data_IF_539355670513
#
_entry.id   IF_539355670513
#
_cell.length_a   1.000
_cell.length_b   1.000
_cell.length_c   1.000
_cell.angle_alpha   90.00
_cell.angle_beta   90.00
_cell.angle_gamma   90.00
#
_symmetry.space_group_name_H-M   'P 1'
#
loop_
_entity.id
_entity.type
_entity.pdbx_description
1 polymer ?
#
# COMPACT_ATOMS: atom_id res chain seq x y z
N UNK A 1 -9.19 -11.42 -1.55
CA UNK A 1 -10.40 -12.17 -2.25
C UNK A 1 -8.72 -13.76 -2.73
N UNK A 2 -9.30 -14.75 -3.08
CA UNK A 2 -8.29 -15.72 -3.17
C UNK A 2 -8.61 -16.71 -4.51
N UNK A 3 -8.59 -17.28 -5.57
CA UNK A 3 -8.72 -18.22 -6.06
C UNK A 3 -7.47 -19.35 -6.69
N UNK A 4 -8.18 -20.30 -6.52
CA UNK A 4 -7.13 -21.71 -7.19
C UNK A 4 -6.34 -21.09 -7.92
N UNK A 5 -5.04 -21.39 -8.26
CA UNK A 5 -3.99 -21.68 -9.41
C UNK A 5 -3.95 -22.15 -10.53
N UNK A 6 -4.32 -21.47 -11.18
CA UNK A 6 -4.24 -22.50 -12.81
C UNK A 6 -3.36 -22.85 -13.34
N UNK A 7 -3.08 -24.26 -13.71
CA UNK A 7 -2.66 -25.14 -13.24
C UNK A 7 -1.40 -25.37 -14.60
N UNK A 8 -1.71 -24.39 -15.79
CA UNK A 8 -0.93 -24.55 -16.77
C UNK A 8 0.22 -23.15 -16.89
N UNK A 9 0.07 -22.44 -15.40
CA UNK A 9 1.48 -21.48 -15.46
C UNK A 9 2.36 -21.60 -13.71
N UNK A 10 3.11 -22.53 -14.28
CA UNK A 10 4.19 -22.45 -13.11
C UNK A 10 5.08 -21.67 -12.83
N UNK A 11 5.39 -21.08 -13.63
CA UNK A 11 6.54 -19.36 -13.83
C UNK A 11 5.32 -18.49 -13.04
N UNK A 12 3.92 -18.09 -13.33
CA UNK A 12 2.75 -17.76 -12.91
C UNK A 12 2.96 -17.56 -10.90
N UNK A 13 3.27 -19.08 -10.25
CA UNK A 13 3.37 -18.99 -8.93
C UNK A 13 4.10 -18.50 -8.24
N UNK A 14 5.47 -17.80 -8.68
CA UNK A 14 6.41 -17.20 -7.80
C UNK A 14 6.37 -15.79 -8.34
N UNK A 15 5.29 -15.31 -9.63
CA UNK A 15 5.16 -13.58 -9.54
C UNK A 15 4.00 -13.06 -9.03
N UNK A 16 4.06 -12.14 -8.34
CA UNK A 16 3.68 -11.03 -7.92
C UNK A 16 3.48 -9.99 -8.81
N UNK A 17 1.99 -9.69 -9.20
CA UNK A 17 1.98 -8.89 -10.29
C UNK A 17 0.95 -7.37 -9.82
N UNK A 18 1.52 -6.28 -10.03
CA UNK A 18 0.77 -5.07 -9.72
C UNK A 18 0.80 -4.34 -11.22
N UNK A 19 -0.63 -4.30 -11.44
CA UNK A 19 -1.06 -3.67 -12.35
C UNK A 19 -2.07 -2.13 -12.18
N UNK A 20 -1.34 -1.27 -12.60
CA UNK A 20 -1.64 0.07 -13.26
C UNK A 20 -2.60 0.73 -13.77
N UNK A 21 -2.80 -0.34 -14.76
CA UNK A 21 -4.06 -0.17 -16.04
C UNK A 21 -5.42 0.46 -15.33
N UNK A 22 -5.82 0.57 -14.50
CA UNK A 22 -6.98 1.33 -13.71
C UNK A 22 -6.29 2.75 -13.69
N UNK A 23 -5.36 3.24 -13.91
CA UNK A 23 -5.01 4.49 -13.08
C UNK A 23 -5.75 5.75 -14.24
N UNK A 24 -5.42 5.23 -15.88
CA UNK A 24 -6.47 6.01 -16.60
C UNK A 24 -7.91 5.97 -16.81
N UNK A 25 -8.55 4.45 -15.82
CA UNK A 25 -9.82 4.78 -16.01
C UNK A 25 -9.99 5.70 -14.65
N UNK A 26 -9.43 6.67 -13.57
CA UNK A 26 -10.07 7.42 -12.61
C UNK A 26 -9.13 6.73 -11.15
N UNK A 27 -9.09 5.44 -11.07
CA UNK A 27 -8.66 4.60 -9.92
C UNK A 27 -7.36 4.99 -9.54
N UNK A 28 -7.07 6.01 -8.45
CA UNK A 28 -5.51 6.15 -7.76
C UNK A 28 -4.82 5.13 -7.16
N UNK A 29 -5.00 4.00 -7.79
CA UNK A 29 -4.31 2.64 -7.11
C UNK A 29 -3.45 2.11 -8.57
N UNK A 30 -4.16 0.73 -7.84
CA UNK A 30 -3.68 -0.61 -9.06
C UNK A 30 -4.46 -1.89 -8.64
N UNK A 31 -4.66 -2.95 -9.31
CA UNK A 31 -4.90 -4.21 -9.35
C UNK A 31 -3.48 -4.91 -8.84
N UNK A 32 -3.76 -6.21 -7.80
CA UNK A 32 -2.85 -7.13 -7.27
C UNK A 32 -2.97 -8.92 -7.97
N UNK A 33 -2.15 -9.24 -8.28
CA UNK A 33 -2.46 -10.68 -8.30
C UNK A 33 -1.20 -11.14 -7.79
N UNK A 34 -1.09 -11.98 -6.72
CA UNK A 34 -0.22 -12.67 -5.70
C UNK A 34 -0.13 -13.78 -5.24
N UNK A 35 0.86 -14.52 -5.48
CA UNK A 35 1.08 -16.00 -4.87
C UNK A 35 0.52 -15.92 -3.45
N UNK A 36 -0.10 -17.14 -3.00
CA UNK A 36 -0.21 -17.74 -1.60
C UNK A 36 -0.36 -18.50 -1.50
N UNK A 37 -0.90 -19.50 -0.28
CA UNK A 37 -0.84 -20.68 0.52
C UNK A 37 -2.69 -20.54 0.80
N UNK A 38 -3.51 -21.50 1.50
CA UNK A 38 -4.34 -21.20 1.87
C UNK A 38 -4.76 -23.23 1.67
N UNK A 39 -4.62 -23.34 3.53
CA UNK A 39 -4.56 -24.71 3.88
C UNK A 39 -3.74 -26.13 2.75
N UNK A 40 -2.64 -25.25 3.29
CA UNK A 40 -1.63 -25.59 1.98
C UNK A 40 -1.53 -26.06 0.57
N UNK A 41 -2.17 -25.29 0.23
CA UNK A 41 -2.93 -25.57 -0.94
C UNK A 41 -2.47 -24.09 -1.99
N UNK A 42 -1.42 -24.26 -3.18
CA UNK A 42 -1.53 -23.14 -3.98
C UNK A 42 -2.59 -22.23 -4.42
N UNK A 43 -2.35 -21.00 -4.24
CA UNK A 43 -3.82 -20.09 -4.20
C UNK A 43 -3.33 -18.55 -4.61
N UNK A 44 -4.10 -17.96 -5.59
CA UNK A 44 -3.44 -16.35 -5.77
C UNK A 44 -4.68 -15.63 -5.20
N UNK A 45 -3.95 -14.75 -4.46
CA UNK A 45 -4.84 -13.76 -4.08
C UNK A 45 -5.13 -12.40 -4.75
N UNK A 46 -6.08 -12.25 -4.73
CA UNK A 46 -6.54 -10.82 -5.85
C UNK A 46 -6.66 -9.86 -4.99
N UNK A 47 -6.88 -8.14 -5.47
CA UNK A 47 -7.28 -7.52 -4.88
C UNK A 47 -7.37 -5.96 -6.52
N UNK A 48 -7.59 -5.12 -5.23
CA UNK A 48 -7.96 -3.55 -6.27
C UNK A 48 -7.79 -2.77 -5.00
N UNK A 49 -6.56 -1.53 -5.13
CA UNK A 49 -6.55 -0.60 -4.31
C UNK A 49 -7.00 0.53 -5.23
N UNK A 50 -7.43 1.76 -4.13
CA UNK A 50 -7.77 3.16 -4.70
C UNK A 50 -6.94 3.73 -2.97
N UNK A 51 -6.91 4.82 -3.22
CA UNK A 51 -5.81 5.84 -2.66
C UNK A 51 -7.31 6.83 -2.39
N UNK A 52 -8.10 6.96 -3.46
CA UNK A 52 -9.51 8.43 -3.19
C UNK A 52 -8.37 9.41 -3.07
N UNK A 53 -7.08 9.50 -3.50
CA UNK A 53 -6.38 11.02 -3.74
C UNK A 53 -6.98 11.97 -4.82
N UNK A 54 -7.88 11.32 -5.66
CA UNK A 54 -8.24 12.10 -6.81
C UNK A 54 -10.07 11.95 -6.26
N UNK A 55 -10.34 12.42 -5.22
CA UNK A 55 -11.69 12.81 -5.03
C UNK A 55 -12.76 13.41 -5.79
N UNK A 56 -12.08 14.39 -6.66
CA UNK A 56 -13.01 15.13 -7.94
C UNK A 56 -13.50 14.31 -9.03
N UNK A 57 -13.19 12.83 -9.12
CA UNK A 57 -13.12 12.21 -10.23
C UNK A 57 -14.15 11.38 -9.90
N UNK A 58 -15.19 10.82 -10.56
CA UNK A 58 -16.13 9.63 -10.49
C UNK A 58 -15.39 8.45 -11.02
N UNK A 59 -14.40 7.64 -10.19
CA UNK A 59 -14.28 6.45 -11.18
C UNK A 59 -14.83 5.28 -10.89
N UNK A 60 -15.39 4.42 -12.15
CA UNK A 60 -15.56 3.29 -12.20
C UNK A 60 -15.29 2.38 -10.80
N UNK A 61 -16.79 1.45 -10.20
CA UNK A 61 -16.93 0.56 -9.36
C UNK A 61 -15.33 -0.08 -9.28
N UNK A 62 -14.74 -0.42 -8.43
CA UNK A 62 -13.44 -1.17 -8.33
C UNK A 62 -13.58 -2.58 -8.76
N UNK A 63 -15.07 -3.35 -8.73
CA UNK A 63 -15.26 -4.51 -9.05
C UNK A 63 -14.80 -4.68 -10.21
N UNK A 64 -15.30 -3.81 -11.65
CA UNK A 64 -15.01 -3.74 -12.42
C UNK A 64 -13.72 -4.00 -12.95
N UNK A 65 -12.59 -3.22 -12.75
CA UNK A 65 -11.34 -3.52 -13.45
C UNK A 65 -10.66 -4.56 -12.45
N UNK A 66 -11.17 -5.07 -11.48
CA UNK A 66 -10.74 -6.60 -10.54
C UNK A 66 -11.24 -7.55 -11.42
N UNK A 67 -12.38 -7.67 -11.77
CA UNK A 67 -12.93 -8.37 -12.38
C UNK A 67 -12.67 -8.72 -13.69
N UNK A 68 -12.20 -7.70 -14.54
CA UNK A 68 -11.41 -7.42 -16.33
C UNK A 68 -10.33 -8.39 -16.03
N UNK A 69 -9.59 -7.81 -14.93
CA UNK A 69 -7.99 -8.41 -14.54
C UNK A 69 -8.14 -9.60 -14.45
N UNK A 70 -9.08 -9.92 -13.98
CA UNK A 70 -9.02 -11.61 -13.25
C UNK A 70 -9.27 -12.67 -14.69
N UNK A 71 -10.60 -12.22 -15.27
CA UNK A 71 -11.01 -12.53 -16.65
C UNK A 71 -10.06 -13.23 -17.66
N UNK A 72 -9.00 -11.42 -17.67
CA UNK A 72 -7.64 -11.92 -18.50
C UNK A 72 -6.38 -12.78 -18.57
N UNK A 73 -6.31 -12.86 -17.28
CA UNK A 73 -5.42 -13.84 -16.25
C UNK A 73 -6.18 -15.48 -15.95
N UNK A 74 -7.55 -15.64 -16.65
CA UNK A 74 -7.88 -16.88 -16.55
C UNK A 74 -8.64 -17.58 -15.47
N UNK A 75 -8.85 -16.37 -14.36
CA UNK A 75 -9.85 -16.73 -12.99
C UNK A 75 -11.18 -15.80 -13.21
N UNK A 76 -11.76 -17.16 -12.50
CA UNK A 76 -13.32 -16.72 -12.04
C UNK A 76 -13.73 -15.93 -11.00
N UNK A 77 -14.75 -15.37 -10.89
CA UNK A 77 -15.05 -14.48 -9.69
C UNK A 77 -16.24 -15.00 -8.81
N UNK A 78 -17.08 -15.99 -9.62
CA UNK A 78 -18.08 -17.27 -9.17
C UNK A 78 -17.55 -18.09 -7.73
N UNK A 79 -15.90 -18.30 -7.35
CA UNK A 79 -15.50 -19.28 -6.52
C UNK A 79 -15.01 -18.20 -5.19
N UNK A 80 -15.19 -17.02 -5.46
CA UNK A 80 -14.34 -15.85 -4.26
C UNK A 80 -15.58 -14.94 -3.94
N UNK A 81 -15.30 -14.76 -2.88
CA UNK A 81 -16.07 -13.91 -1.85
C UNK A 81 -15.21 -12.25 -1.75
N UNK A 82 -15.63 -11.16 -2.48
CA UNK A 82 -15.20 -9.70 -2.53
C UNK A 82 -15.61 -9.27 -1.11
N UNK A 83 -14.42 -8.89 -0.61
CA UNK A 83 -14.19 -8.00 0.79
C UNK A 83 -13.57 -7.03 0.86
N UNK A 84 -14.12 -5.71 0.92
CA UNK A 84 -13.68 -4.45 0.67
C UNK A 84 -13.35 -4.00 1.96
N UNK A 85 -12.27 -3.18 2.40
CA UNK A 85 -11.81 -2.22 3.78
C UNK A 85 -11.71 -1.00 3.60
N UNK A 86 -11.98 0.19 4.09
CA UNK A 86 -11.50 1.14 4.40
C UNK A 86 -9.83 1.43 4.50
N UNK A 87 -9.09 1.99 3.61
CA UNK A 87 -7.72 1.73 4.59
C UNK A 87 -7.18 3.33 4.70
N UNK A 88 -6.85 4.00 5.92
CA UNK A 88 -6.25 5.17 5.98
C UNK A 88 -4.77 5.47 5.16
N UNK A 89 -4.87 6.42 4.62
CA UNK A 89 -3.44 6.58 4.21
C UNK A 89 -2.74 7.40 5.21
N UNK A 90 -1.36 7.36 5.07
CA UNK A 90 -0.40 7.96 5.62
C UNK A 90 -0.32 9.81 5.28
N UNK A 91 -0.95 10.70 6.11
CA UNK A 91 -0.48 12.29 5.69
C UNK A 91 0.57 12.77 6.41
N UNK A 92 1.48 13.28 6.65
CA UNK A 92 2.79 14.24 7.40
C UNK A 92 1.52 15.36 8.41
N UNK A 93 0.77 15.65 8.00
CA UNK A 93 -0.08 16.51 8.42
C UNK A 93 -1.36 15.89 9.72
N UNK A 94 -1.22 14.91 9.48
CA UNK A 94 -2.37 14.46 10.03
C UNK A 94 -1.60 13.95 11.60
N UNK A 95 -2.53 14.58 12.80
CA UNK A 95 -2.27 14.29 14.26
C UNK A 95 -2.21 12.48 14.51
N UNK A 96 -1.16 12.28 15.01
CA UNK A 96 -1.32 10.71 15.46
C UNK A 96 -1.19 10.58 16.66
N UNK A 97 -1.23 11.50 17.85
CA UNK A 97 -1.00 11.58 19.05
C UNK A 97 -2.11 12.31 19.86
N UNK A 98 -2.94 11.97 20.72
CA UNK A 98 -3.17 12.87 21.56
C UNK A 98 -3.02 12.42 22.86
N UNK A 99 -2.91 13.47 24.39
CA UNK A 99 -2.73 12.60 25.52
C UNK A 99 -3.29 11.13 26.03
N UNK A 100 -2.34 10.65 26.16
CA UNK A 100 -2.95 9.32 26.69
C UNK A 100 -3.39 8.38 25.41
N UNK A 101 -3.32 8.51 24.34
CA UNK A 101 -3.35 7.82 23.28
C UNK A 101 -2.32 8.14 21.68
N UNK A 102 -1.75 6.88 21.61
CA UNK A 102 -1.27 6.88 20.44
C UNK A 102 -1.81 6.09 19.30
N UNK A 103 -1.55 6.49 18.03
CA UNK A 103 -2.00 5.91 16.80
C UNK A 103 -1.00 5.16 16.06
N UNK A 104 -1.40 3.86 15.76
CA UNK A 104 -0.55 2.84 15.16
C UNK A 104 -0.77 2.21 13.84
N UNK A 105 0.04 1.77 13.22
CA UNK A 105 -0.81 0.70 11.83
C UNK A 105 -1.22 1.27 11.42
N UNK A 106 -2.43 0.78 10.51
CA UNK A 106 -3.04 1.00 9.59
C UNK A 106 -4.30 2.29 9.82
N UNK A 107 -4.32 2.61 11.61
CA UNK A 107 -4.96 4.00 12.28
C UNK A 107 -4.50 5.06 11.96
N UNK A 108 -2.81 4.53 12.10
CA UNK A 108 -1.71 5.98 11.98
C UNK A 108 -1.26 6.70 10.46
N UNK A 109 -1.73 5.08 9.33
CA UNK A 109 -2.47 4.89 7.76
C UNK A 109 -1.02 4.68 7.33
N UNK A 110 -1.22 3.49 6.56
CA UNK A 110 -0.81 3.11 5.80
C UNK A 110 -0.57 3.60 4.10
N UNK A 111 0.55 2.88 3.57
CA UNK A 111 1.47 3.71 2.25
C UNK A 111 0.39 3.83 1.58
N UNK A 112 0.26 5.64 0.92
CA UNK A 112 -0.77 5.60 0.01
C UNK A 112 -0.44 5.76 -1.33
N UNK A 113 0.82 4.85 -1.51
CA UNK A 113 1.60 4.83 -3.24
C UNK A 113 1.02 3.55 -3.70
N UNK A 114 1.44 2.16 -2.28
CA UNK A 114 0.67 1.17 -2.98
C UNK A 114 0.24 0.40 -1.56
N UNK A 115 -0.66 0.60 -0.72
CA UNK A 115 -1.36 0.35 0.26
C UNK A 115 -0.86 -0.71 1.22
N UNK A 116 0.77 -0.73 1.10
CA UNK A 116 1.52 -1.70 2.17
C UNK A 116 1.07 -1.31 3.66
N UNK A 117 0.39 -2.37 4.21
CA UNK A 117 -0.17 -2.05 5.83
C UNK A 117 0.84 -2.54 6.64
N UNK A 118 1.51 -4.19 6.10
CA UNK A 118 1.92 -5.18 7.13
C UNK A 118 3.49 -4.55 7.95
N UNK A 119 4.43 -4.22 6.50
CA UNK A 119 5.92 -3.56 6.83
C UNK A 119 5.20 -2.09 8.10
N UNK A 120 5.00 -1.63 7.02
CA UNK A 120 4.21 -0.48 7.85
C UNK A 120 4.18 -0.24 9.50
N UNK A 121 2.96 -1.44 9.74
CA UNK A 121 2.71 -1.77 11.05
C UNK A 121 3.46 -2.23 12.29
N UNK A 122 4.70 -2.81 11.71
CA UNK A 122 5.37 -3.20 12.62
C UNK A 122 6.63 -2.65 12.77
N UNK A 123 6.57 -1.42 11.66
CA UNK A 123 8.01 0.43 11.75
C UNK A 123 6.78 1.10 12.92
N UNK A 124 5.74 1.11 13.35
CA UNK A 124 5.18 2.13 14.08
C UNK A 124 4.91 1.24 15.29
N UNK A 125 4.94 0.05 15.50
CA UNK A 125 4.85 -0.64 16.63
C UNK A 125 6.06 -0.57 17.44
N UNK A 126 7.62 -0.46 16.60
CA UNK A 126 9.05 -0.04 16.94
C UNK A 126 9.03 1.05 17.62
N UNK A 127 8.01 2.38 16.96
CA UNK A 127 8.20 3.63 17.86
C UNK A 127 7.45 3.87 18.86
N UNK A 128 6.22 3.10 18.75
CA UNK A 128 5.31 3.52 19.73
C UNK A 128 5.66 2.47 21.38
N UNK A 129 6.74 1.35 20.96
CA UNK A 129 7.28 0.91 22.00
C UNK A 129 7.82 1.53 22.97
N UNK A 130 9.03 2.45 22.12
CA UNK A 130 9.92 3.04 22.34
C UNK A 130 9.07 4.53 23.63
N UNK A 131 8.00 5.37 22.69
CA UNK A 131 7.19 6.12 23.21
C UNK A 131 6.50 5.68 24.34
N UNK A 132 5.79 4.55 24.51
CA UNK A 132 5.56 3.93 25.99
C UNK A 132 6.77 3.75 26.58
N UNK A 133 7.30 3.08 26.57
CA UNK A 133 8.74 3.33 27.06
C UNK A 133 9.02 4.61 28.32
N UNK A 134 9.40 5.60 27.23
CA UNK A 134 10.23 6.98 27.78
C UNK A 134 8.80 7.69 28.91
N UNK A 135 7.70 7.28 28.28
CA UNK A 135 5.95 7.73 29.01
C UNK A 135 6.04 7.00 30.27
N UNK A 136 6.64 5.86 30.44
CA UNK A 136 6.46 4.85 32.01
C UNK A 136 7.71 5.53 32.44
N UNK A 137 8.76 6.06 32.33
CA UNK A 137 9.76 6.22 32.78
C UNK A 137 10.35 7.60 33.09
N UNK A 138 8.88 8.63 32.87
CA UNK A 138 9.10 10.25 32.54
C UNK A 138 7.80 10.35 33.47
N UNK A 139 6.58 9.45 33.87
CA UNK A 139 5.44 9.72 33.64
C UNK A 139 4.70 10.60 32.99
N UNK A 140 5.34 11.10 32.08
CA UNK A 140 4.46 11.84 30.95
C UNK A 140 3.74 10.66 29.80
N UNK A 141 2.55 10.51 30.17
CA UNK A 141 1.34 10.60 28.80
C UNK A 141 1.00 11.34 28.15
N UNK A 142 1.69 12.35 27.37
CA UNK A 142 1.33 13.32 26.65
C UNK A 142 1.18 13.06 25.47
N UNK A 143 2.29 12.63 25.16
CA UNK A 143 3.04 12.27 23.92
C UNK A 143 2.78 13.20 23.03
N UNK A 144 3.17 14.50 23.17
CA UNK A 144 3.57 15.13 22.61
C UNK A 144 4.62 15.80 21.60
N UNK A 145 5.47 14.85 21.72
CA UNK A 145 6.64 14.22 20.20
C UNK A 145 6.59 13.62 19.55
N UNK A 146 5.41 12.69 19.53
CA UNK A 146 5.34 11.29 19.47
C UNK A 146 5.12 11.41 17.50
N UNK A 147 4.55 12.46 17.03
CA UNK A 147 4.11 12.89 15.84
C UNK A 147 5.32 13.06 15.27
N UNK A 148 6.22 14.23 16.11
CA UNK A 148 7.59 14.12 15.30
C UNK A 148 8.65 12.94 15.28
N UNK A 149 8.65 12.56 16.31
CA UNK A 149 9.53 10.92 16.41
C UNK A 149 8.98 9.77 14.98
N UNK A 150 7.77 10.05 14.55
CA UNK A 150 7.39 9.25 13.37
C UNK A 150 8.03 9.89 11.73
N UNK A 151 7.55 11.13 12.00
CA UNK A 151 8.32 12.24 10.69
C UNK A 151 9.22 11.96 10.88
N UNK A 152 10.21 12.10 11.43
CA UNK A 152 11.41 12.23 11.78
C UNK A 152 12.49 10.54 11.34
N UNK A 153 11.70 9.52 11.64
CA UNK A 153 12.05 8.42 11.50
C UNK A 153 12.13 7.55 10.29
N UNK A 154 13.31 6.71 9.92
CA UNK A 154 12.97 6.75 8.40
C UNK A 154 11.83 5.62 8.12
N UNK A 155 11.17 5.39 8.63
CA UNK A 155 9.46 5.04 8.73
C UNK A 155 8.87 6.50 8.05
N UNK A 156 8.74 7.36 8.94
CA UNK A 156 7.64 8.45 8.39
C UNK A 156 8.20 9.66 7.28
N UNK A 157 9.84 9.05 6.93
CA UNK A 157 10.31 9.90 5.75
C UNK A 157 9.84 9.15 4.67
N UNK A 158 10.27 7.45 4.44
CA UNK A 158 9.35 6.91 3.61
C UNK A 158 8.02 7.06 3.10
N UNK A 159 7.37 7.27 4.36
CA UNK A 159 5.99 7.39 3.74
C UNK A 159 5.29 8.92 3.40
N UNK A 160 6.37 9.47 4.07
CA UNK A 160 6.01 11.31 3.26
C UNK A 160 6.76 11.33 1.79
N UNK A 161 7.49 10.51 1.59
CA UNK A 161 7.99 10.71 -0.25
C UNK A 161 7.42 9.25 -0.49
N UNK A 162 6.43 8.44 0.02
CA UNK A 162 5.67 7.51 -1.02
C UNK A 162 4.23 8.26 -1.22
N UNK A 163 3.98 8.88 -0.38
CA UNK A 163 2.67 9.88 -0.25
C UNK A 163 2.89 11.20 -1.52
N UNK A 164 4.00 11.96 -1.57
CA UNK A 164 4.34 12.88 -2.22
C UNK A 164 4.15 12.03 -3.75
N UNK A 165 5.24 10.92 -4.26
CA UNK A 165 4.89 10.41 -5.04
C UNK A 165 3.24 9.89 -5.83
N UNK A 166 3.24 9.18 -4.72
CA UNK A 166 1.58 8.75 -4.67
C UNK A 166 0.60 9.84 -5.66
N UNK A 167 0.58 11.26 -4.99
CA UNK A 167 -0.08 12.28 -5.04
C UNK A 167 0.42 12.70 -7.10
N UNK A 168 1.59 12.35 -7.03
CA UNK A 168 2.41 12.87 -8.80
C UNK A 168 1.88 11.99 -9.60
N UNK A 169 1.90 10.65 -9.29
CA UNK A 169 1.64 9.47 -10.18
C UNK A 169 0.31 9.00 -10.61
N UNK A 170 -0.72 9.71 -9.63
CA UNK A 170 -1.63 9.21 -9.98
C UNK A 170 -2.65 10.24 -10.43
N UNK A 171 -2.35 11.61 -10.48
CA UNK A 171 -2.64 12.90 -11.04
C UNK A 171 -2.40 12.86 -12.27
N UNK A 172 -0.89 12.14 -12.87
CA UNK A 172 -0.66 12.22 -14.39
C UNK A 172 -1.34 10.68 -15.05
N UNK A 173 -2.69 10.69 -14.89
CA UNK A 173 -3.41 9.70 -15.38
C UNK A 173 -3.66 10.03 -16.98
N UNK A 174 -3.22 10.10 -17.93
CA UNK A 174 -3.50 10.17 -19.21
C UNK A 174 -2.84 8.44 -19.62
N UNK A 175 -3.80 8.28 -20.20
CA UNK A 175 -2.90 6.48 -20.35
C UNK A 175 -1.94 6.89 -21.27
N UNK A 176 -1.45 8.07 -22.44
CA UNK A 176 -0.49 7.84 -23.11
C UNK A 176 0.87 8.13 -22.05
N UNK A 177 1.05 8.80 -21.09
CA UNK A 177 1.92 9.24 -19.99
C UNK A 177 2.30 8.23 -19.27
N UNK A 178 1.15 7.30 -18.81
CA UNK A 178 1.50 6.27 -18.15
C UNK A 178 2.27 5.36 -18.98
N UNK A 179 1.58 4.72 -20.16
CA UNK A 179 2.82 4.07 -20.56
C UNK A 179 3.70 4.03 -21.22
N UNK A 180 4.18 5.58 -21.48
CA UNK A 180 5.47 5.86 -21.45
C UNK A 180 6.54 5.92 -20.39
N UNK A 181 5.56 6.74 -18.83
CA UNK A 181 6.25 6.19 -17.92
C UNK A 181 6.97 4.57 -17.11
N UNK A 182 6.24 3.91 -17.53
CA UNK A 182 6.48 2.71 -17.32
C UNK A 182 7.28 1.65 -18.23
N UNK A 183 7.00 2.17 -19.47
CA UNK A 183 8.39 1.69 -20.46
C UNK A 183 9.35 2.31 -20.48
N UNK A 184 9.88 3.72 -20.24
CA UNK A 184 10.93 4.61 -20.13
C UNK A 184 11.74 4.26 -19.11
N UNK A 185 10.60 4.65 -17.59
CA UNK A 185 11.50 4.78 -16.50
C UNK A 185 11.85 3.42 -15.56
N UNK A 186 11.38 2.11 -16.36
CA UNK A 186 11.11 0.93 -15.68
C UNK A 186 11.97 0.89 -14.30
N UNK A 187 13.52 1.26 -14.89
CA UNK A 187 15.13 0.71 -14.14
C UNK A 187 14.81 1.93 -13.13
N UNK A 188 14.63 3.13 -13.24
CA UNK A 188 14.56 3.88 -12.37
C UNK A 188 12.99 3.61 -11.57
N UNK A 189 12.29 3.63 -11.80
CA UNK A 189 11.15 2.80 -10.87
C UNK A 189 11.53 1.71 -9.72
N UNK A 190 12.18 0.93 -10.33
CA UNK A 190 12.54 -0.38 -9.79
C UNK A 190 13.54 -0.04 -8.50
N UNK A 191 14.54 0.81 -8.85
CA UNK A 191 15.39 1.66 -8.15
C UNK A 191 14.60 2.39 -6.99
N UNK A 192 13.60 3.12 -7.27
CA UNK A 192 13.10 3.64 -5.99
C UNK A 192 12.33 3.05 -5.76
N UNK A 193 11.65 2.22 -6.15
CA UNK A 193 11.08 1.30 -5.47
C UNK A 193 11.46 -0.33 -4.38
N UNK A 194 12.71 -0.33 -4.85
CA UNK A 194 14.17 -0.92 -3.84
C UNK A 194 13.90 -0.27 -2.71
N UNK A 195 14.39 0.83 -3.09
CA UNK A 195 15.26 1.96 -2.08
C UNK A 195 13.84 2.36 -0.91
N UNK A 196 12.65 2.68 -1.69
CA UNK A 196 11.54 3.29 -0.42
C UNK A 196 10.50 2.17 0.19
N UNK A 197 10.39 1.42 -1.18
CA UNK A 197 9.79 0.28 -0.47
C UNK A 197 10.31 -1.12 0.28
N UNK A 198 10.81 -1.63 -0.06
CA UNK A 198 11.70 -3.05 0.18
C UNK A 198 12.93 -2.34 1.23
N UNK A 199 13.57 -1.29 0.99
CA UNK A 199 15.01 -1.38 1.78
C UNK A 199 14.74 -0.18 3.02
N UNK A 200 13.61 0.33 3.29
CA UNK A 200 13.31 1.35 4.29
C UNK A 200 13.80 0.53 5.37
N UNK A 201 13.38 -0.49 6.16
CA UNK A 201 13.08 -1.23 7.33
C UNK A 201 14.57 -1.76 7.70
N UNK A 202 15.61 -1.49 6.76
CA UNK A 202 17.20 -1.68 7.05
C UNK A 202 17.50 -0.86 8.03
N UNK A 203 17.08 0.72 7.37
CA UNK A 203 17.64 1.99 8.12
C UNK A 203 16.70 2.33 9.54
N UNK A 204 16.11 1.22 9.72
CA UNK A 204 15.36 1.24 11.33
C UNK A 204 16.13 0.52 12.31
N UNK A 205 17.16 -0.59 11.84
CA UNK A 205 18.39 -1.20 12.69
C UNK A 205 19.31 -0.11 13.55
#
# INVERSE_FOLDING_TARGET
MCTPQPRADMHAAEIAYFDFSPVPQGIAGYTWDFPTQVNGRPMRCWGIYDTNLLADRDPPPLKDPLVAEMRRRGAALDQAELQGHPIRWFSPRSGLSVPRVILVGDAAGADGLFGEGISIALGYGRLAAQALRDAVATGDFSFSDYDRRILRSPLGQALTARTAIAHILYRLHWAWFQKFFWRLFKPVVAAVAFVLVLNWARRMR
#
